data_IF_637447296772
#
_entry.id   IF_637447296772
#
_cell.length_a   1.000
_cell.length_b   1.000
_cell.length_c   1.000
_cell.angle_alpha   90.00
_cell.angle_beta   90.00
_cell.angle_gamma   90.00
#
_symmetry.space_group_name_H-M   'P 1'
#
loop_
_entity.id
_entity.type
_entity.pdbx_description
1 polymer ?
#
# COMPACT_ATOMS: atom_id res chain seq x y z
N UNK A 1 -1.13 -19.96 -1.84
CA UNK A 1 -1.85 -19.22 -2.65
C UNK A 1 -3.36 -18.67 -2.46
N UNK A 2 -4.23 -19.68 -2.17
CA UNK A 2 -5.23 -18.64 -1.77
C UNK A 2 -5.39 -18.44 -0.61
N UNK A 3 -4.91 -19.08 0.86
CA UNK A 3 -4.90 -18.26 1.83
C UNK A 3 -4.44 -16.90 2.00
N UNK A 4 -3.15 -16.76 1.13
CA UNK A 4 -2.95 -14.97 1.10
C UNK A 4 -3.78 -14.57 0.61
N UNK A 5 -4.21 -14.60 -0.32
CA UNK A 5 -5.33 -13.92 -1.33
C UNK A 5 -6.67 -13.44 -0.49
N UNK A 6 -6.54 -14.65 0.41
CA UNK A 6 -8.53 -14.49 1.18
C UNK A 6 -7.50 -13.30 2.32
N UNK A 7 -6.33 -13.69 2.94
CA UNK A 7 -5.92 -12.66 3.95
C UNK A 7 -6.57 -11.38 3.63
N UNK A 8 -5.78 -11.20 2.38
CA UNK A 8 -5.54 -9.60 1.71
C UNK A 8 -7.34 -9.26 1.49
N UNK A 9 -7.94 -9.77 0.69
CA UNK A 9 -9.29 -9.70 0.23
C UNK A 9 -10.07 -9.22 1.62
N UNK A 10 -9.70 -10.15 3.12
CA UNK A 10 -10.30 -9.73 4.22
C UNK A 10 -10.12 -8.10 4.81
N UNK A 11 -8.71 -7.69 4.50
CA UNK A 11 -8.44 -6.68 5.02
C UNK A 11 -8.99 -5.15 4.34
N UNK A 12 -9.13 -3.88 4.80
CA UNK A 12 -9.72 -3.15 4.69
C UNK A 12 -8.61 -2.05 4.33
N UNK A 13 -7.15 -2.16 4.69
CA UNK A 13 -6.18 -1.84 3.95
C UNK A 13 -4.93 -2.45 3.74
N UNK A 14 -4.21 -1.88 3.34
CA UNK A 14 -2.86 -2.68 2.97
C UNK A 14 -2.38 -3.35 3.32
N UNK A 15 -1.81 -4.25 3.53
CA UNK A 15 -0.86 -4.94 4.68
C UNK A 15 0.17 -5.05 4.16
N UNK A 16 1.42 -5.21 5.46
CA UNK A 16 3.23 -5.19 5.47
C UNK A 16 2.87 -7.13 5.53
N UNK A 17 4.45 -7.51 4.97
CA UNK A 17 4.53 -8.87 5.10
C UNK A 17 4.38 -9.39 6.61
N UNK A 18 5.03 -8.77 7.74
CA UNK A 18 4.36 -8.75 9.69
C UNK A 18 3.13 -9.01 9.25
N UNK A 19 2.35 -7.82 8.96
CA UNK A 19 0.69 -8.34 9.12
C UNK A 19 0.24 -9.21 8.31
N UNK A 20 0.46 -9.96 7.48
CA UNK A 20 0.59 -11.26 6.93
C UNK A 20 0.96 -12.38 7.76
N UNK A 21 2.15 -11.89 8.13
CA UNK A 21 2.33 -13.36 9.23
C UNK A 21 1.38 -13.44 10.67
N UNK A 22 1.59 -12.26 10.92
CA UNK A 22 0.02 -12.68 12.23
C UNK A 22 -1.18 -13.20 11.70
N UNK A 23 -1.74 -12.82 10.28
CA UNK A 23 -2.93 -13.51 9.88
C UNK A 23 -2.88 -14.57 9.41
N UNK A 24 -1.47 -14.90 8.46
CA UNK A 24 -1.55 -16.51 8.22
C UNK A 24 -0.56 -17.45 9.30
N UNK A 25 -1.04 -17.88 10.43
CA UNK A 25 -0.15 -17.97 10.89
C UNK A 25 0.36 -19.08 11.18
N UNK A 26 -0.77 -19.90 10.34
CA UNK A 26 0.02 -21.37 9.89
C UNK A 26 0.96 -21.56 8.37
N UNK A 27 1.30 -20.28 8.49
CA UNK A 27 2.30 -20.39 7.12
C UNK A 27 3.69 -19.27 7.70
N UNK A 28 5.20 -19.75 7.16
CA UNK A 28 5.70 -18.87 7.40
C UNK A 28 6.06 -18.04 6.47
N UNK A 29 6.90 -16.88 7.34
CA UNK A 29 7.15 -15.79 6.50
C UNK A 29 8.01 -15.82 4.95
N UNK A 30 8.65 -16.52 4.58
CA UNK A 30 9.12 -17.01 3.54
C UNK A 30 8.12 -17.71 2.32
N UNK A 31 7.24 -18.42 2.80
CA UNK A 31 6.46 -18.90 2.24
C UNK A 31 5.44 -17.96 1.32
N UNK A 32 5.15 -16.78 2.68
CA UNK A 32 4.40 -15.61 2.28
C UNK A 32 4.58 -14.77 1.47
N UNK A 33 5.96 -14.17 1.55
CA UNK A 33 6.77 -13.63 0.76
C UNK A 33 6.76 -14.58 -0.97
N UNK A 34 6.92 -15.23 -1.13
CA UNK A 34 7.21 -15.99 -2.13
C UNK A 34 5.54 -15.79 -3.01
N UNK A 35 4.64 -15.99 -2.39
CA UNK A 35 3.30 -16.09 -2.89
C UNK A 35 2.98 -14.23 -3.03
N UNK A 36 3.29 -13.65 -2.50
CA UNK A 36 3.18 -12.02 -2.53
C UNK A 36 4.43 -12.06 -3.69
N UNK A 37 5.49 -12.22 -3.86
CA UNK A 37 6.25 -11.68 -5.22
C UNK A 37 5.56 -12.37 -6.50
N UNK A 38 5.20 -13.86 -6.11
CA UNK A 38 3.91 -14.26 -7.30
C UNK A 38 3.50 -13.28 -7.63
N UNK A 39 2.48 -12.90 -6.83
CA UNK A 39 1.06 -12.04 -7.28
C UNK A 39 1.46 -10.66 -7.83
N UNK A 40 2.77 -9.69 -7.46
CA UNK A 40 3.32 -9.03 -7.96
C UNK A 40 3.46 -9.58 -9.33
N UNK A 41 4.17 -10.14 -9.49
CA UNK A 41 4.28 -10.89 -10.73
C UNK A 41 3.21 -10.55 -12.09
N UNK A 42 2.26 -11.51 -10.95
CA UNK A 42 0.97 -11.23 -12.40
C UNK A 42 -0.44 -10.17 -12.24
N UNK A 43 0.39 -9.20 -11.02
CA UNK A 43 -0.66 -8.38 -11.45
C UNK A 43 -1.99 -7.97 -10.77
N UNK A 44 -1.55 -9.38 -9.30
CA UNK A 44 -2.49 -9.64 -8.61
C UNK A 44 -2.69 -8.23 -7.44
N UNK A 45 -1.43 -7.79 -7.29
CA UNK A 45 -1.42 -7.29 -5.82
C UNK A 45 0.09 -6.18 -6.41
N UNK A 46 -0.22 -5.08 -5.40
CA UNK A 46 0.96 -3.95 -5.85
C UNK A 46 1.47 -3.69 -4.83
N UNK A 47 2.31 -3.05 -4.22
CA UNK A 47 3.11 -2.84 -3.65
C UNK A 47 3.38 -1.58 -3.00
N UNK A 48 4.21 -0.83 -1.96
CA UNK A 48 3.88 0.35 -1.99
C UNK A 48 5.01 0.42 -0.75
N UNK A 49 6.36 1.43 -0.09
CA UNK A 49 6.45 1.87 0.53
C UNK A 49 5.85 2.89 1.58
N UNK A 50 5.07 2.67 3.21
CA UNK A 50 4.42 3.20 3.57
C UNK A 50 5.59 4.24 4.06
N UNK A 51 5.11 5.70 5.09
CA UNK A 51 5.33 6.37 6.09
C UNK A 51 6.71 5.98 6.83
N UNK A 52 6.94 4.76 7.20
CA UNK A 52 8.11 4.09 7.78
C UNK A 52 9.11 3.23 7.18
N UNK A 53 8.77 3.30 5.90
CA UNK A 53 9.46 2.50 4.92
C UNK A 53 9.46 0.91 4.48
N UNK A 54 8.38 0.91 5.49
CA UNK A 54 8.10 -0.65 5.10
C UNK A 54 6.61 -1.18 4.05
N UNK A 55 7.30 -1.94 3.32
CA UNK A 55 6.73 -2.32 2.02
C UNK A 55 5.09 -3.01 2.35
N UNK A 56 4.12 -2.67 1.77
CA UNK A 56 2.59 -2.89 2.16
C UNK A 56 2.32 -3.54 0.74
N UNK A 57 0.95 -4.12 0.95
CA UNK A 57 0.77 -5.17 -0.63
C UNK A 57 -1.00 -4.60 -0.42
N UNK A 58 -1.71 -4.90 -1.27
CA UNK A 58 -2.92 -4.34 -1.80
C UNK A 58 -3.61 -5.38 -2.87
N UNK A 59 -4.83 -5.87 -3.00
CA UNK A 59 -4.93 -6.56 -4.16
C UNK A 59 -5.51 -5.44 -5.17
N UNK A 60 -5.27 -5.77 -6.02
CA UNK A 60 -5.70 -5.12 -7.24
C UNK A 60 -7.04 -5.00 -7.50
N UNK A 61 -8.14 -4.25 -8.20
CA UNK A 61 -9.10 -4.13 -8.11
C UNK A 61 -9.75 -5.25 -9.06
N UNK A 62 -11.15 -5.37 -8.61
CA UNK A 62 -11.63 -6.73 -9.54
C UNK A 62 -11.52 -6.37 -11.44
N UNK A 63 -11.38 -5.16 -11.61
CA UNK A 63 -11.17 -4.53 -13.32
C UNK A 63 -9.63 -5.26 -13.38
N UNK A 64 -9.00 -5.51 -12.98
CA UNK A 64 -7.71 -5.83 -13.28
C UNK A 64 -7.49 -4.70 -13.62
N UNK A 65 -7.23 -3.54 -12.62
CA UNK A 65 -6.74 -2.40 -13.17
C UNK A 65 -5.31 -1.78 -12.36
N UNK A 66 -4.45 -3.20 -11.82
CA UNK A 66 -3.45 -2.65 -11.23
C UNK A 66 -2.54 -2.19 -12.00
N UNK A 67 -2.73 -2.17 -13.00
CA UNK A 67 -1.46 -1.84 -13.48
C UNK A 67 -1.06 -0.35 -13.92
N UNK A 68 -2.12 0.86 -13.03
CA UNK A 68 -1.34 2.21 -12.63
C UNK A 68 -1.36 2.60 -11.31
N UNK A 69 -1.56 0.85 -10.74
CA UNK A 69 -0.66 1.15 -9.05
C UNK A 69 0.36 2.35 -8.85
N UNK A 70 1.33 2.34 -9.83
CA UNK A 70 2.29 3.18 -9.23
C UNK A 70 2.20 4.35 -9.58
N UNK A 71 0.68 4.83 -9.94
CA UNK A 71 0.16 6.33 -9.85
C UNK A 71 -0.20 6.60 -9.40
N UNK A 72 -0.90 6.06 -8.24
CA UNK A 72 -1.65 6.28 -7.19
C UNK A 72 -0.96 7.17 -6.02
N UNK A 73 -1.99 7.91 -5.56
CA UNK A 73 -1.04 8.74 -4.21
C UNK A 73 -1.70 7.84 -2.72
N UNK A 74 -0.81 7.75 -1.99
CA UNK A 74 -0.83 6.57 -0.94
C UNK A 74 -0.77 7.52 0.51
N UNK A 75 -1.23 7.49 1.33
CA UNK A 75 -1.75 8.28 2.45
C UNK A 75 -1.26 7.54 3.62
N UNK A 76 -0.37 8.14 4.52
CA UNK A 76 0.07 7.13 5.94
C UNK A 76 -0.22 7.99 7.00
N UNK A 77 -1.29 7.42 7.94
CA UNK A 77 -2.01 8.59 9.20
C UNK A 77 -0.42 7.87 9.90
N UNK A 78 -0.20 9.33 10.89
CA UNK A 78 1.21 9.11 11.87
C UNK A 78 0.69 8.97 12.62
N UNK A 79 -0.38 9.06 13.25
CA UNK A 79 -1.21 8.62 14.64
C UNK A 79 -1.57 7.28 14.84
N UNK A 80 -2.15 6.89 13.94
CA UNK A 80 -2.76 5.31 13.72
C UNK A 80 -2.27 4.42 12.76
N UNK A 81 -1.31 4.79 12.33
CA UNK A 81 -0.48 4.01 11.21
C UNK A 81 -0.96 3.06 10.01
N UNK A 82 -2.07 3.44 9.92
CA UNK A 82 -2.77 3.41 9.22
C UNK A 82 -2.64 3.62 7.30
N UNK A 83 -2.66 3.26 6.47
CA UNK A 83 -2.21 3.37 5.30
C UNK A 83 -3.41 3.54 4.06
N UNK A 84 -3.89 4.96 3.81
CA UNK A 84 -5.09 4.43 2.57
C UNK A 84 -4.78 4.44 1.09
N UNK A 85 -4.96 4.20 0.50
CA UNK A 85 -5.22 4.34 -1.14
C UNK A 85 -5.47 5.52 -1.49
N UNK A 86 -5.16 6.28 -2.55
CA UNK A 86 -6.07 7.54 -2.62
C UNK A 86 -6.45 7.72 -4.47
N UNK A 87 -7.04 6.78 -4.74
CA UNK A 87 -7.18 6.50 -6.17
C UNK A 87 -7.99 7.74 -7.25
N UNK A 88 -8.45 8.66 -6.11
CA UNK A 88 -9.06 9.84 -6.43
C UNK A 88 -8.32 11.24 -6.85
N UNK A 89 -6.91 11.11 -6.01
CA UNK A 89 -6.17 11.97 -6.00
C UNK A 89 -4.90 12.04 -7.21
N UNK A 90 -5.09 12.75 -8.37
CA UNK A 90 -4.14 12.33 -9.25
C UNK A 90 -2.66 12.92 -8.61
N UNK A 91 -1.50 12.25 -9.67
CA UNK A 91 -0.16 12.37 -9.20
C UNK A 91 0.18 13.36 -10.51
N UNK A 92 0.93 14.37 -9.73
CA UNK A 92 1.48 15.33 -10.95
C UNK A 92 2.64 14.66 -11.38
N UNK A 93 2.57 14.70 -12.94
CA UNK A 93 3.64 14.69 -13.70
C UNK A 93 5.36 15.54 -13.47
N UNK A 94 6.15 15.01 -13.73
CA UNK A 94 7.23 15.70 -13.41
C UNK A 94 8.47 15.41 -14.65
N UNK A 95 8.57 16.31 -15.10
CA UNK A 95 9.51 16.49 -16.10
C UNK A 95 11.21 15.97 -15.46
N UNK A 96 11.99 15.19 -15.99
CA UNK A 96 12.85 14.79 -15.17
C UNK A 96 14.63 15.03 -15.92
N UNK A 97 15.33 15.47 -15.83
CA UNK A 97 16.59 15.63 -16.61
C UNK A 97 17.13 15.07 -17.26
N UNK A 98 17.56 15.50 -18.60
CA UNK A 98 17.97 14.81 -19.52
C UNK A 98 19.10 13.26 -19.38
N UNK A 99 18.36 12.02 -19.75
CA UNK A 99 19.17 10.93 -19.50
C UNK A 99 18.40 10.08 -18.23
N UNK A 100 17.87 10.62 -17.49
CA UNK A 100 17.12 10.22 -16.61
C UNK A 100 15.84 9.34 -17.17
N UNK A 101 15.60 7.57 -16.95
CA UNK A 101 14.66 7.20 -16.92
C UNK A 101 13.46 7.07 -16.24
N UNK A 102 12.46 7.05 -16.07
CA UNK A 102 11.48 7.01 -15.04
C UNK A 102 11.23 5.72 -15.00
N UNK A 103 11.33 4.60 -14.11
CA UNK A 103 10.20 3.04 -14.00
C UNK A 103 9.06 3.11 -13.46
N UNK A 104 8.89 3.89 -12.36
CA UNK A 104 7.53 3.86 -11.53
C UNK A 104 8.11 5.23 -10.81
N UNK A 105 6.90 5.66 -10.02
CA UNK A 105 6.80 6.73 -9.28
C UNK A 105 5.88 6.23 -8.09
N UNK A 106 6.28 6.40 -6.73
CA UNK A 106 5.36 6.67 -5.13
C UNK A 106 5.28 7.70 -4.60
N UNK A 107 3.86 7.96 -4.43
CA UNK A 107 3.98 9.05 -3.60
C UNK A 107 3.13 8.79 -2.10
N UNK A 108 3.66 9.44 -1.07
CA UNK A 108 3.17 8.89 -0.43
C UNK A 108 3.13 10.22 0.75
N UNK A 109 1.59 10.60 1.16
CA UNK A 109 1.68 11.25 2.00
C UNK A 109 1.07 11.35 3.51
N UNK A 110 1.88 11.65 4.40
CA UNK A 110 2.38 11.58 5.72
C UNK A 110 1.05 12.98 6.49
N UNK A 111 0.32 12.22 7.55
CA UNK A 111 -0.39 13.17 7.97
C UNK A 111 -1.11 12.68 8.94
N UNK A 112 -2.47 12.68 9.62
CA UNK A 112 -4.09 12.35 9.87
C UNK A 112 -4.94 12.19 9.55
N UNK A 113 -5.59 11.04 9.74
CA UNK A 113 -6.36 10.34 8.97
C UNK A 113 -7.95 11.33 9.68
N UNK A 114 -8.79 10.75 8.73
CA UNK A 114 -10.09 11.54 9.12
C UNK A 114 -10.64 11.48 10.64
N UNK A 115 -10.21 10.12 11.03
CA UNK A 115 -10.87 9.87 12.07
C UNK A 115 -9.93 10.02 13.50
N UNK A 116 -8.57 10.50 13.47
CA UNK A 116 -7.33 11.10 13.98
C UNK A 116 -7.49 12.70 14.09
N UNK A 117 -7.43 13.33 13.29
CA UNK A 117 -7.71 14.32 13.00
C UNK A 117 -8.85 14.94 13.43
N UNK A 118 -9.99 14.62 13.81
CA UNK A 118 -10.77 14.89 14.42
C UNK A 118 -10.80 14.48 15.81
N UNK A 119 -10.20 13.57 16.65
CA UNK A 119 -9.69 13.50 17.69
C UNK A 119 -8.66 14.82 18.04
N UNK A 120 -8.02 15.33 16.95
CA UNK A 120 -6.95 16.04 17.71
C UNK A 120 -7.21 17.83 17.65
N UNK A 121 -8.55 17.72 17.32
CA UNK A 121 -9.15 19.48 16.88
C UNK A 121 -8.78 20.42 18.34
N UNK A 122 -9.28 19.27 19.41
CA UNK A 122 -9.26 19.71 20.40
C UNK A 122 -8.14 20.43 21.14
N UNK A 123 -6.73 20.02 20.85
CA UNK A 123 -5.71 19.89 21.30
C UNK A 123 -4.79 21.13 20.28
N UNK A 124 -5.23 21.00 19.04
CA UNK A 124 -4.74 22.31 18.28
C UNK A 124 -4.24 23.37 19.02
N UNK A 125 -3.11 23.82 18.86
CA UNK A 125 -3.20 25.32 19.63
C UNK A 125 -2.59 25.59 19.65
#
# INVERSE_FOLDING_TARGET
RILVYDALARQESPQSLKDMENLLLSMDKSSIFRVLTLFLKHDVVHAFEDGRGVMNYELCNEQGECHHHDNHVHFYCEVCGRSFCMEDVPIPSFSLPSGFRQHSASFVIKGECPNCSSKKTKTTL
#
